data_IF_124800519169
#
_entry.id   IF_124800519169
#
_cell.length_a   1.000
_cell.length_b   1.000
_cell.length_c   1.000
_cell.angle_alpha   90.00
_cell.angle_beta   90.00
_cell.angle_gamma   90.00
#
_symmetry.space_group_name_H-M   'P 1'
#
loop_
_entity.id
_entity.type
_entity.pdbx_description
1 polymer ?
#
# COMPACT_ATOMS: atom_id res chain seq x y z
N UNK A 1 -8.97 27.80 11.50
CA UNK A 1 -7.58 27.65 10.89
C UNK A 1 -6.55 27.09 11.48
N UNK A 2 -7.34 25.56 11.06
CA UNK A 2 -5.94 24.75 11.45
C UNK A 2 -4.73 24.70 10.43
N UNK A 3 -3.67 25.44 10.52
CA UNK A 3 -2.40 24.79 10.38
C UNK A 3 -1.89 23.58 10.02
N UNK A 4 -2.21 23.00 9.07
CA UNK A 4 -1.43 21.62 8.61
C UNK A 4 0.66 22.19 9.21
N UNK A 5 0.90 21.44 9.58
CA UNK A 5 2.30 21.50 9.54
C UNK A 5 2.98 21.48 7.98
N UNK A 6 3.32 22.90 7.56
CA UNK A 6 3.88 22.87 6.22
C UNK A 6 4.89 21.91 6.23
N UNK A 7 5.15 20.82 5.01
CA UNK A 7 6.15 19.89 5.39
C UNK A 7 7.63 20.88 5.05
N UNK A 8 8.63 20.67 5.76
CA UNK A 8 9.80 21.42 5.59
C UNK A 8 9.90 21.21 4.60
N UNK A 9 10.70 22.39 4.15
CA UNK A 9 11.34 22.46 2.47
C UNK A 9 12.87 22.65 2.60
N UNK A 10 12.94 21.14 2.76
CA UNK A 10 14.39 20.56 2.63
C UNK A 10 15.18 20.76 1.15
N UNK A 11 16.00 21.67 0.80
CA UNK A 11 16.84 21.72 -0.28
C UNK A 11 17.50 20.52 0.12
N UNK A 12 17.87 19.29 -0.68
CA UNK A 12 18.21 17.61 -1.04
C UNK A 12 17.29 17.16 -2.04
N UNK A 13 18.08 15.93 -2.64
CA UNK A 13 16.94 15.02 -3.33
C UNK A 13 16.28 14.07 -2.46
N UNK A 14 15.29 14.52 -1.76
CA UNK A 14 13.68 13.85 -1.05
C UNK A 14 13.69 12.91 -1.12
N UNK A 15 13.94 11.66 -0.72
CA UNK A 15 13.68 10.11 -0.51
C UNK A 15 12.56 10.48 0.06
N UNK A 16 11.60 9.91 -0.86
CA UNK A 16 10.23 9.53 -0.52
C UNK A 16 9.93 9.22 1.07
N UNK A 17 8.95 9.44 2.20
CA UNK A 17 9.21 9.06 3.37
C UNK A 17 8.45 7.52 3.46
N UNK A 18 7.50 7.39 2.66
CA UNK A 18 6.36 6.84 1.95
C UNK A 18 5.88 6.46 0.70
N UNK A 19 6.09 5.03 -0.02
CA UNK A 19 5.84 5.16 -1.23
C UNK A 19 4.70 3.95 -1.88
N UNK A 20 3.57 4.03 -2.46
CA UNK A 20 2.62 3.18 -2.66
C UNK A 20 3.15 2.31 -3.93
N UNK A 21 2.41 1.13 -3.91
CA UNK A 21 2.83 0.48 -5.50
C UNK A 21 1.44 -0.05 -5.23
N UNK A 22 1.00 0.18 -6.79
CA UNK A 22 -0.16 -0.72 -7.55
C UNK A 22 0.71 -1.52 -8.56
N UNK A 23 0.47 -3.25 -8.07
CA UNK A 23 1.48 -4.03 -8.61
C UNK A 23 0.80 -4.87 -9.50
N UNK A 24 0.50 -3.95 -10.80
CA UNK A 24 -0.29 -4.50 -11.96
C UNK A 24 1.01 -5.05 -12.84
N UNK A 25 -0.12 -5.68 -13.87
CA UNK A 25 0.65 -6.31 -15.16
C UNK A 25 0.91 -8.01 -14.63
N UNK A 26 0.68 -8.85 -14.05
CA UNK A 26 1.20 -10.35 -13.61
C UNK A 26 0.31 -11.47 -15.01
N UNK A 27 -1.10 -10.80 -15.19
CA UNK A 27 -1.77 -11.65 -15.81
C UNK A 27 -0.89 -11.16 -17.26
N UNK A 28 -0.80 -10.29 -17.86
CA UNK A 28 -0.31 -9.90 -18.70
C UNK A 28 1.13 -10.60 -19.28
N UNK A 29 1.89 -10.37 -18.66
CA UNK A 29 3.21 -11.27 -17.89
C UNK A 29 3.35 -12.61 -18.53
N UNK A 30 2.32 -13.15 -17.65
CA UNK A 30 2.04 -14.69 -17.89
C UNK A 30 2.05 -14.87 -19.35
N UNK A 31 1.09 -14.60 -20.63
CA UNK A 31 -0.13 -14.70 -21.16
C UNK A 31 1.08 -14.11 -21.73
N UNK A 32 1.89 -12.92 -22.08
CA UNK A 32 2.74 -12.51 -23.18
C UNK A 32 3.84 -13.53 -23.28
N UNK A 33 4.15 -14.72 -22.15
CA UNK A 33 5.03 -16.02 -22.32
C UNK A 33 4.69 -17.35 -22.44
N UNK A 34 3.36 -17.17 -22.58
CA UNK A 34 2.60 -18.36 -22.77
C UNK A 34 2.43 -19.33 -21.60
N UNK A 35 2.72 -18.74 -20.24
CA UNK A 35 2.48 -19.14 -18.99
C UNK A 35 1.15 -19.28 -18.30
N UNK A 36 0.60 -20.40 -17.08
CA UNK A 36 -0.65 -20.32 -16.87
C UNK A 36 -0.18 -19.10 -15.83
N UNK A 37 -1.71 -17.85 -15.29
CA UNK A 37 -1.82 -17.00 -14.35
C UNK A 37 -1.15 -17.01 -13.33
N UNK A 38 -1.38 -18.40 -12.40
CA UNK A 38 -0.73 -18.34 -11.27
C UNK A 38 0.74 -18.25 -11.77
N UNK A 39 1.83 -18.55 -12.26
CA UNK A 39 3.10 -18.42 -12.64
C UNK A 39 3.40 -17.13 -12.39
N UNK A 40 2.76 -16.33 -13.28
CA UNK A 40 2.35 -14.95 -13.46
C UNK A 40 2.71 -14.13 -11.49
N UNK A 41 1.52 -14.91 -11.06
CA UNK A 41 1.20 -14.20 -9.25
C UNK A 41 2.22 -14.43 -8.79
N UNK A 42 3.15 -15.87 -8.69
CA UNK A 42 4.31 -16.41 -8.21
C UNK A 42 5.27 -15.12 -8.41
N UNK A 43 5.36 -14.73 -9.80
CA UNK A 43 6.96 -14.08 -10.40
C UNK A 43 6.49 -12.62 -9.53
N UNK A 44 5.57 -11.93 -9.40
CA UNK A 44 4.95 -10.95 -8.45
C UNK A 44 5.26 -11.20 -6.80
N UNK A 45 4.95 -12.06 -6.50
CA UNK A 45 5.90 -12.55 -5.07
C UNK A 45 7.23 -11.72 -5.00
N UNK A 46 7.74 -12.41 -6.01
CA UNK A 46 9.09 -12.37 -6.20
C UNK A 46 9.60 -10.58 -6.68
N UNK A 47 8.83 -10.17 -7.00
CA UNK A 47 9.03 -8.56 -7.78
C UNK A 47 8.63 -7.95 -5.93
N UNK A 48 7.66 -8.46 -5.61
CA UNK A 48 7.37 -7.51 -3.78
C UNK A 48 8.72 -7.85 -3.22
N UNK A 49 9.42 -8.87 -3.11
CA UNK A 49 10.63 -8.93 -2.58
C UNK A 49 11.94 -7.96 -2.69
N UNK A 50 12.02 -8.03 -4.25
CA UNK A 50 13.00 -6.77 -4.73
C UNK A 50 12.59 -5.47 -4.45
N UNK A 51 11.21 -5.11 -4.38
CA UNK A 51 11.08 -3.70 -4.09
C UNK A 51 10.98 -3.68 -2.71
N UNK A 52 10.68 -4.59 -1.73
CA UNK A 52 10.72 -4.33 -0.03
C UNK A 52 12.08 -3.78 -0.11
N UNK A 53 13.51 -4.42 -0.82
CA UNK A 53 15.18 -4.45 -0.75
C UNK A 53 15.10 -3.51 -1.63
N UNK A 54 14.71 -2.98 -2.31
CA UNK A 54 14.74 -1.76 -3.00
C UNK A 54 14.32 -0.36 -2.12
N UNK A 55 13.43 -0.66 -1.61
CA UNK A 55 12.68 0.55 -0.88
C UNK A 55 13.85 0.67 0.49
N UNK A 56 14.27 -0.25 1.15
CA UNK A 56 14.91 -0.17 2.28
C UNK A 56 16.65 0.00 1.94
N UNK A 57 17.07 -0.08 0.94
CA UNK A 57 18.44 0.23 -0.14
C UNK A 57 18.25 1.93 0.13
N UNK A 58 17.13 2.25 -0.66
CA UNK A 58 17.23 3.73 -0.71
C UNK A 58 16.64 4.75 0.43
N UNK A 59 16.37 3.76 1.58
CA UNK A 59 15.84 4.61 2.85
C UNK A 59 14.93 5.04 2.71
N UNK A 60 13.47 4.56 1.95
CA UNK A 60 12.26 4.49 2.21
C UNK A 60 12.04 3.70 3.53
N UNK A 61 10.83 4.55 4.07
CA UNK A 61 10.86 4.32 5.33
C UNK A 61 9.12 3.93 5.58
N UNK A 62 8.13 4.01 4.86
CA UNK A 62 7.16 3.56 4.51
C UNK A 62 6.80 2.77 3.25
N UNK A 63 6.56 1.65 2.77
CA UNK A 63 6.00 1.34 1.84
C UNK A 63 4.62 0.37 1.71
N UNK A 64 4.06 0.62 0.90
CA UNK A 64 2.53 0.31 0.88
C UNK A 64 2.42 -0.80 -0.10
N UNK A 65 2.00 -1.80 -0.68
CA UNK A 65 1.59 -2.88 -1.80
C UNK A 65 0.23 -3.30 -1.66
N UNK A 66 -0.53 -2.60 -2.78
CA UNK A 66 -1.56 -3.09 -3.61
C UNK A 66 -1.82 -4.61 -3.74
N UNK A 67 -2.04 -5.50 -2.86
CA UNK A 67 -2.14 -6.64 -3.38
C UNK A 67 -3.22 -7.39 -3.60
N UNK A 68 -4.36 -6.84 -2.85
CA UNK A 68 -5.75 -7.85 -3.40
C UNK A 68 -6.56 -6.44 -3.14
N UNK A 69 -7.28 -6.29 -4.47
CA UNK A 69 -8.40 -5.29 -4.37
C UNK A 69 -10.25 -6.06 -3.88
N UNK A 70 -10.34 -5.26 -3.42
CA UNK A 70 -11.60 -5.57 -3.13
C UNK A 70 -12.89 -6.41 -5.02
N UNK A 71 -12.23 -5.44 -5.42
CA UNK A 71 -12.30 -5.82 -6.78
C UNK A 71 -12.49 -7.04 -7.11
N UNK A 72 -11.18 -7.98 -6.52
CA UNK A 72 -10.51 -9.24 -7.44
C UNK A 72 -11.92 -9.96 -6.36
N UNK A 73 -12.66 -9.83 -5.52
CA UNK A 73 -13.63 -10.88 -5.46
C UNK A 73 -14.40 -10.88 -6.18
N UNK A 74 -15.07 -9.97 -7.61
CA UNK A 74 -15.64 -10.46 -8.69
C UNK A 74 -15.18 -11.58 -9.19
N UNK A 75 -13.87 -12.29 -9.68
CA UNK A 75 -13.05 -13.42 -9.84
C UNK A 75 -13.73 -14.28 -10.23
N UNK A 76 -13.43 -15.02 -10.91
CA UNK A 76 -13.75 -16.35 -10.53
C UNK A 76 -13.22 -17.04 -9.29
N UNK A 77 -14.44 -17.80 -8.48
CA UNK A 77 -13.67 -18.60 -7.65
C UNK A 77 -12.50 -19.46 -7.51
N UNK A 78 -11.92 -19.83 -7.91
CA UNK A 78 -10.61 -20.52 -7.92
C UNK A 78 -9.61 -19.55 -8.21
N UNK A 79 -9.63 -18.77 -9.57
CA UNK A 79 -8.88 -17.22 -9.18
C UNK A 79 -8.15 -16.82 -7.78
N UNK A 80 -9.95 -16.55 -7.55
CA UNK A 80 -9.38 -16.06 -5.77
C UNK A 80 -9.05 -16.77 -4.81
N UNK A 81 -9.32 -18.40 -4.86
CA UNK A 81 -8.81 -19.21 -4.10
C UNK A 81 -7.16 -19.16 -4.08
N UNK A 82 -6.71 -19.14 -5.44
CA UNK A 82 -5.39 -19.29 -5.39
C UNK A 82 -4.61 -18.34 -4.99
N UNK A 83 -5.08 -17.03 -5.33
CA UNK A 83 -4.61 -15.37 -4.87
C UNK A 83 -4.34 -15.59 -2.74
N UNK A 84 -6.12 -15.96 -2.65
CA UNK A 84 -5.95 -16.68 -1.03
C UNK A 84 -4.53 -17.29 -0.97
N UNK A 85 -4.50 -18.66 -1.27
CA UNK A 85 -3.41 -19.16 -0.99
C UNK A 85 -2.39 -18.50 -0.98
N UNK A 86 -1.60 -18.31 -2.26
CA UNK A 86 -0.52 -17.52 -2.99
C UNK A 86 -0.11 -16.38 -1.10
N UNK A 87 -0.99 -15.54 -0.83
CA UNK A 87 -1.04 -14.66 -0.02
C UNK A 87 -0.94 -15.61 1.46
N UNK A 88 -1.37 -16.34 1.81
CA UNK A 88 -1.11 -16.72 3.53
C UNK A 88 0.17 -17.71 3.19
N UNK A 89 0.37 -18.18 1.93
CA UNK A 89 2.03 -18.88 1.63
C UNK A 89 3.06 -17.36 2.29
N UNK A 90 3.25 -16.63 1.41
CA UNK A 90 3.71 -15.46 1.55
C UNK A 90 4.02 -14.79 3.14
N UNK A 91 2.69 -14.94 3.54
CA UNK A 91 2.94 -14.28 5.34
C UNK A 91 3.46 -15.44 5.95
N UNK A 92 3.48 -16.59 5.71
CA UNK A 92 3.85 -17.39 6.79
C UNK A 92 5.35 -17.62 6.16
N UNK A 93 5.86 -18.00 5.21
CA UNK A 93 7.20 -18.26 4.52
C UNK A 93 7.80 -17.15 4.64
N UNK A 94 7.54 -15.68 4.61
CA UNK A 94 8.70 -14.78 4.16
C UNK A 94 8.77 -13.88 5.61
N UNK A 95 7.64 -14.16 6.75
CA UNK A 95 7.79 -13.25 7.78
C UNK A 95 9.13 -13.68 8.66
N UNK A 96 9.37 -14.39 8.46
CA UNK A 96 10.43 -14.77 9.42
C UNK A 96 11.92 -14.22 8.89
N UNK A 97 11.91 -13.94 7.68
CA UNK A 97 13.03 -13.27 6.84
C UNK A 97 12.36 -11.77 6.61
N UNK A 98 11.40 -11.06 6.32
CA UNK A 98 11.16 -9.64 7.03
C UNK A 98 11.32 -9.24 8.24
N UNK A 99 11.10 -9.80 9.57
CA UNK A 99 11.67 -9.19 11.07
C UNK A 99 13.20 -9.75 10.72
N UNK A 100 13.60 -10.76 10.13
CA UNK A 100 15.24 -10.31 10.23
C UNK A 100 16.13 -9.08 9.59
N UNK A 101 15.19 -9.00 8.56
CA UNK A 101 15.50 -7.39 7.67
C UNK A 101 14.80 -6.16 8.39
N UNK A 102 14.45 -6.34 9.84
CA UNK A 102 13.82 -5.41 10.48
C UNK A 102 12.86 -4.51 9.91
N UNK A 103 11.76 -5.48 8.92
CA UNK A 103 10.93 -4.94 8.74
C UNK A 103 9.70 -5.20 9.72
N UNK A 104 8.42 -4.05 9.37
CA UNK A 104 7.72 -4.10 10.62
C UNK A 104 6.26 -4.37 9.31
N UNK A 105 5.69 -5.54 9.62
CA UNK A 105 4.33 -5.78 8.81
C UNK A 105 3.13 -4.92 8.98
N UNK A 106 2.10 -4.73 8.23
CA UNK A 106 0.81 -4.24 8.90
C UNK A 106 -0.01 -4.57 7.66
N UNK A 107 -1.39 -5.36 7.66
CA UNK A 107 -2.22 -5.38 7.15
C UNK A 107 -3.02 -4.72 7.12
N UNK A 108 -3.76 -3.90 5.67
CA UNK A 108 -5.18 -2.72 5.67
C UNK A 108 -6.12 -3.64 4.75
N UNK A 109 -7.48 -3.41 4.70
CA UNK A 109 -8.43 -3.58 3.64
C UNK A 109 -9.65 -4.62 4.82
N UNK A 110 -10.43 -5.26 4.15
CA UNK A 110 -11.66 -6.05 4.80
C UNK A 110 -11.04 -7.26 4.76
N UNK A 111 -10.72 -7.09 6.40
CA UNK A 111 -10.21 -8.71 6.80
C UNK A 111 -11.26 -9.85 7.26
N UNK A 112 -12.48 -9.11 7.62
CA UNK A 112 -13.61 -9.98 7.86
C UNK A 112 -14.24 -10.99 6.02
N UNK A 113 -13.42 -10.74 5.34
CA UNK A 113 -13.67 -11.75 3.87
C UNK A 113 -12.98 -12.62 4.15
N UNK A 114 -11.59 -12.79 4.92
CA UNK A 114 -11.11 -13.85 4.91
C UNK A 114 -11.38 -14.97 6.08
N UNK A 115 -11.11 -15.94 5.85
CA UNK A 115 -11.44 -17.25 6.57
C UNK A 115 -10.47 -17.80 8.03
N UNK A 116 -10.59 -17.85 8.78
CA UNK A 116 -9.67 -17.77 10.11
C UNK A 116 -8.29 -18.12 10.05
N UNK A 117 -7.90 -18.90 9.68
CA UNK A 117 -6.83 -19.40 9.09
C UNK A 117 -6.23 -18.40 8.40
N UNK A 118 -6.18 -17.76 7.48
CA UNK A 118 -5.90 -16.70 6.78
C UNK A 118 -5.96 -15.33 7.60
N UNK A 119 -6.96 -15.11 8.66
CA UNK A 119 -6.96 -13.70 9.74
C UNK A 119 -5.30 -14.35 10.89
N UNK A 120 -5.46 -15.83 11.58
CA UNK A 120 -4.56 -15.89 12.16
C UNK A 120 -3.03 -16.01 11.47
N UNK A 121 -3.12 -16.38 10.39
CA UNK A 121 -2.09 -15.55 9.39
C UNK A 121 -1.46 -14.37 9.16
N UNK A 122 -2.49 -13.67 9.14
CA UNK A 122 -1.97 -12.16 8.84
C UNK A 122 -1.26 -11.57 10.65
N UNK A 123 -2.41 -12.04 11.30
CA UNK A 123 -2.35 -11.45 12.86
C UNK A 123 -0.76 -12.13 13.06
N UNK A 124 -0.70 -13.32 13.21
CA UNK A 124 0.81 -14.10 13.19
C UNK A 124 1.70 -12.81 12.74
N UNK A 125 1.85 -12.68 11.66
CA UNK A 125 3.05 -12.03 10.86
C UNK A 125 2.81 -11.00 11.28
N UNK A 126 1.83 -9.59 11.85
CA UNK A 126 1.98 -8.70 12.07
C UNK A 126 2.90 -8.76 13.59
N UNK A 127 2.26 -9.57 14.14
CA UNK A 127 3.28 -10.00 16.06
C UNK A 127 4.58 -10.20 15.62
N UNK A 128 5.12 -11.21 14.66
CA UNK A 128 6.64 -11.44 14.64
C UNK A 128 7.17 -10.23 14.42
N UNK A 129 6.87 -9.19 13.58
CA UNK A 129 7.29 -8.87 12.63
C UNK A 129 7.11 -6.49 13.73
N UNK A 130 6.49 -7.39 14.59
CA UNK A 130 6.30 -5.33 15.45
C UNK A 130 7.57 -5.09 16.07
N UNK A 131 8.32 -5.74 16.04
CA UNK A 131 9.43 -4.78 16.34
C UNK A 131 11.06 -4.31 15.25
N UNK A 132 10.33 -4.36 14.04
CA UNK A 132 10.67 -4.01 12.96
C UNK A 132 11.02 -2.94 13.12
N UNK A 133 12.21 -1.87 12.44
CA UNK A 133 12.49 -0.60 12.36
C UNK A 133 13.08 -0.07 11.34
N UNK A 134 13.40 -0.86 10.44
CA UNK A 134 13.90 -0.53 9.07
C UNK A 134 12.40 -0.54 8.40
N UNK A 135 11.88 -0.70 7.94
CA UNK A 135 10.62 -0.71 6.99
C UNK A 135 9.07 -0.72 7.60
N UNK A 136 8.49 0.23 7.64
CA UNK A 136 7.01 -0.46 8.10
C UNK A 136 6.53 -0.58 6.75
N UNK A 137 5.95 -2.32 6.21
CA UNK A 137 5.75 -2.44 5.16
C UNK A 137 4.11 -2.27 5.20
N UNK A 138 2.98 -2.01 4.59
CA UNK A 138 1.66 -2.02 4.74
C UNK A 138 1.62 -2.89 3.35
N UNK A 139 0.54 -4.04 3.86
CA UNK A 139 -0.16 -4.68 2.76
C UNK A 139 -1.59 -4.59 2.41
N UNK A 140 -2.31 -4.05 1.54
CA UNK A 140 -3.25 -3.78 0.99
C UNK A 140 -3.83 -5.08 0.40
N UNK A 141 -4.81 -5.41 1.45
CA UNK A 141 -5.24 -6.98 0.54
C UNK A 141 -7.33 -6.94 0.96
N UNK A 142 -7.99 -6.98 0.06
CA UNK A 142 -8.94 -6.90 -0.08
C UNK A 142 -9.33 -5.25 0.43
N UNK A 143 -8.57 -4.76 -0.20
CA UNK A 143 -8.60 -3.14 0.11
C UNK A 143 -9.33 -2.50 -1.12
N UNK A 144 -9.81 -1.62 -0.78
CA UNK A 144 -10.15 -0.20 -1.70
C UNK A 144 -10.83 1.01 -0.64
N UNK A 145 -10.34 2.37 -1.41
CA UNK A 145 -10.32 3.40 -0.47
C UNK A 145 -11.77 3.30 -0.32
N UNK A 146 -12.90 3.50 -1.18
CA UNK A 146 -14.39 3.63 -0.92
C UNK A 146 -14.68 2.86 0.01
N UNK A 147 -14.28 1.87 0.41
CA UNK A 147 -14.74 0.66 1.33
C UNK A 147 -14.14 0.97 2.58
N UNK A 148 -13.20 1.69 2.80
CA UNK A 148 -12.66 2.38 3.91
C UNK A 148 -13.27 3.22 4.52
N UNK A 149 -13.88 4.52 3.38
CA UNK A 149 -14.01 5.71 3.69
C UNK A 149 -15.30 5.17 4.12
N UNK A 150 -16.50 4.24 3.87
CA UNK A 150 -17.47 4.12 4.26
C UNK A 150 -17.39 3.39 5.57
N UNK A 151 -16.57 2.52 5.87
CA UNK A 151 -16.13 1.85 7.05
C UNK A 151 -16.13 2.70 8.39
N UNK A 152 -15.23 3.63 8.10
CA UNK A 152 -14.46 4.69 9.22
C UNK A 152 -16.44 5.84 9.09
N UNK A 153 -17.02 5.83 8.45
CA UNK A 153 -18.05 7.12 8.45
C UNK A 153 -19.19 6.12 9.40
N UNK A 154 -19.08 4.39 9.05
CA UNK A 154 -20.15 3.72 9.82
C UNK A 154 -19.33 4.14 11.13
N UNK A 155 -18.10 3.90 11.88
CA UNK A 155 -17.37 3.96 13.19
C UNK A 155 -17.63 5.36 13.87
N UNK A 156 -17.92 6.19 12.73
CA UNK A 156 -17.86 7.65 13.92
C UNK A 156 -19.42 7.86 13.95
N UNK A 157 -20.37 7.53 12.81
CA UNK A 157 -21.55 7.25 13.16
C UNK A 157 -22.21 6.34 14.35
N UNK A 158 -21.61 5.39 14.82
CA UNK A 158 -21.80 4.78 15.65
C UNK A 158 -20.89 4.96 17.02
N UNK A 159 -20.25 5.70 17.37
CA UNK A 159 -19.59 6.38 18.08
C UNK A 159 -20.23 7.91 18.73
N UNK A 160 -20.65 8.40 17.62
CA UNK A 160 -21.54 9.53 17.60
C UNK A 160 -23.11 9.03 18.47
N UNK A 161 -23.19 7.96 17.79
CA UNK A 161 -24.64 7.64 18.79
C UNK A 161 -24.58 6.70 20.37
N UNK A 162 -23.68 6.74 20.57
CA UNK A 162 -22.95 6.14 21.94
C UNK A 162 -22.81 7.04 22.44
N UNK A 163 -22.74 8.70 21.94
CA UNK A 163 -22.35 9.77 22.60
C UNK A 163 -20.99 10.16 23.32
N UNK A 164 -19.82 8.82 22.72
CA UNK A 164 -18.19 8.95 22.72
C UNK A 164 -17.96 10.37 21.68
N UNK A 165 -18.58 10.79 20.70
CA UNK A 165 -17.48 11.50 19.92
C UNK A 165 -19.29 12.70 19.22
N UNK A 166 -18.77 14.18 19.08
CA UNK A 166 -19.59 14.87 19.03
C UNK A 166 -19.36 15.15 17.28
N UNK A 167 -20.02 14.98 16.37
CA UNK A 167 -20.54 14.96 14.94
C UNK A 167 -19.65 16.77 14.44
N UNK A 168 -20.20 17.53 15.48
CA UNK A 168 -19.99 18.65 15.06
C UNK A 168 -18.37 19.06 15.08
N UNK A 169 -17.27 17.67 15.96
CA UNK A 169 -16.32 18.32 16.32
C UNK A 169 -15.18 17.55 15.13
N UNK A 170 -16.05 16.61 14.03
CA UNK A 170 -15.26 15.91 13.92
C UNK A 170 -14.23 17.29 12.69
N UNK A 171 -12.85 16.82 12.49
CA UNK A 171 -11.99 17.26 11.42
C UNK A 171 -11.51 15.82 10.82
N UNK A 172 -10.32 16.34 10.03
CA UNK A 172 -9.90 15.28 8.87
C UNK A 172 -9.33 14.18 10.10
N UNK A 173 -8.17 14.93 10.74
CA UNK A 173 -6.89 14.40 11.85
C UNK A 173 -7.92 13.07 12.22
N UNK A 174 -9.35 13.72 13.26
CA UNK A 174 -9.82 12.77 13.79
C UNK A 174 -10.68 11.84 13.15
N UNK A 175 -11.08 12.18 11.81
CA UNK A 175 -12.06 11.01 11.04
C UNK A 175 -10.51 9.89 10.19
N UNK A 176 -9.32 10.31 10.07
CA UNK A 176 -8.06 9.63 9.84
C UNK A 176 -8.21 8.59 10.70
N UNK A 177 -8.15 8.61 12.08
CA UNK A 177 -8.44 7.48 13.22
C UNK A 177 -9.10 6.61 13.08
N UNK A 178 -9.84 6.79 12.18
CA UNK A 178 -11.02 5.58 11.61
C UNK A 178 -10.82 4.81 10.63
N UNK A 179 -10.03 5.30 9.24
CA UNK A 179 -9.40 4.55 8.33
C UNK A 179 -8.55 3.57 8.90
N UNK A 180 -8.25 2.69 7.68
CA UNK A 180 -7.69 1.55 8.01
C UNK A 180 -5.92 1.37 8.11
N UNK A 181 -5.74 3.35 7.46
CA UNK A 181 -4.53 3.55 7.85
C UNK A 181 -4.30 4.39 8.83
N UNK A 182 -4.94 4.27 9.72
CA UNK A 182 -4.65 5.32 11.09
C UNK A 182 -3.41 4.52 11.26
N UNK A 183 -2.15 5.71 11.77
CA UNK A 183 -1.26 6.14 11.83
C UNK A 183 -0.12 5.56 11.11
N UNK A 184 -0.95 5.47 9.78
CA UNK A 184 0.47 5.64 8.50
C UNK A 184 0.49 7.07 8.13
N UNK A 185 1.43 7.33 7.28
CA UNK A 185 1.71 9.03 6.76
C UNK A 185 1.15 8.84 5.88
N UNK A 186 0.44 9.85 5.05
CA UNK A 186 0.11 9.87 3.28
C UNK A 186 1.37 9.56 2.83
N UNK A 187 1.28 8.55 1.43
CA UNK A 187 2.01 8.43 0.48
C UNK A 187 2.83 9.32 -0.16
N UNK A 188 3.88 9.62 -0.29
CA UNK A 188 4.50 10.81 -1.21
C UNK A 188 4.34 10.67 -2.27
N UNK A 189 4.98 9.27 -2.57
CA UNK A 189 5.08 8.90 -3.92
C UNK A 189 4.20 7.66 -4.08
N UNK A 190 2.88 7.82 -5.41
CA UNK A 190 2.72 6.20 -5.70
C UNK A 190 3.21 5.56 -7.19
N UNK A 191 3.29 4.21 -6.96
CA UNK A 191 4.01 4.01 -8.47
C UNK A 191 3.47 3.13 -8.61
N UNK A 192 2.54 3.48 -9.99
CA UNK A 192 1.88 2.15 -10.88
C UNK A 192 2.95 1.56 -12.46
N UNK A 193 3.13 0.29 -11.84
CA UNK A 193 3.21 -0.79 -13.19
C UNK A 193 2.33 -1.06 -14.33
N UNK A 194 3.18 -1.71 -15.28
CA UNK A 194 2.07 -1.99 -16.58
C UNK A 194 1.51 -0.75 -17.44
N UNK A 195 1.77 0.30 -17.49
CA UNK A 195 1.36 1.66 -18.25
C UNK A 195 0.08 2.14 -18.03
N UNK A 196 -0.76 1.78 -17.11
CA UNK A 196 -1.89 1.77 -17.10
C UNK A 196 -1.64 3.55 -15.71
N UNK A 197 -2.57 4.05 -16.46
CA UNK A 197 -2.66 5.54 -15.92
C UNK A 197 -4.01 6.13 -14.97
N UNK A 198 -3.88 5.29 -14.09
CA UNK A 198 -5.08 5.33 -12.68
C UNK A 198 -4.79 4.50 -11.89
N UNK A 199 -5.58 5.40 -10.58
CA UNK A 199 -5.19 4.92 -8.90
C UNK A 199 -6.04 3.78 -8.30
N UNK A 200 -7.16 3.26 -9.13
CA UNK A 200 -7.84 1.95 -9.09
C UNK A 200 -8.39 1.57 -8.04
N UNK A 201 -9.00 2.43 -7.16
CA UNK A 201 -10.03 2.94 -5.73
C UNK A 201 -8.51 2.54 -4.79
N UNK A 202 -7.32 3.09 -5.06
CA UNK A 202 -6.10 2.33 -4.03
C UNK A 202 -6.01 3.83 -3.70
N UNK A 203 -5.81 4.07 -1.84
CA UNK A 203 -5.27 5.07 -1.10
C UNK A 203 -6.30 6.72 -1.51
N UNK A 204 -7.59 6.43 -1.50
CA UNK A 204 -7.86 7.84 -2.16
C UNK A 204 -7.75 8.97 -1.17
N UNK A 205 -8.18 8.82 -0.29
CA UNK A 205 -8.24 10.12 1.02
C UNK A 205 -6.42 10.00 0.94
N UNK A 206 -5.77 9.04 1.30
CA UNK A 206 -4.03 9.48 1.76
C UNK A 206 -3.25 9.92 0.47
N UNK A 207 -3.89 9.56 -0.86
CA UNK A 207 -3.40 10.20 -2.14
C UNK A 207 -3.83 11.67 -2.44
N UNK A 208 -4.56 12.72 -1.85
CA UNK A 208 -4.71 13.79 -2.18
C UNK A 208 -3.87 14.27 -2.46
N UNK A 209 -2.13 14.58 -2.02
CA UNK A 209 -1.36 15.39 -2.76
C UNK A 209 -0.07 14.24 -3.10
N UNK A 210 -0.29 13.31 -3.13
CA UNK A 210 1.01 11.95 -3.68
C UNK A 210 1.44 12.39 -5.37
N UNK A 211 2.69 12.23 -5.49
CA UNK A 211 3.07 12.45 -6.71
C UNK A 211 2.92 10.50 -7.69
N UNK A 212 2.10 11.38 -8.70
CA UNK A 212 1.90 9.72 -9.23
C UNK A 212 2.93 9.33 -10.47
N UNK A 213 3.90 8.15 -10.10
CA UNK A 213 4.75 8.11 -11.32
C UNK A 213 3.74 6.51 -12.04
N UNK A 214 3.63 6.43 -13.71
CA UNK A 214 3.18 5.27 -14.17
C UNK A 214 4.39 5.25 -14.83
N UNK A 215 4.79 3.72 -15.04
CA UNK A 215 5.73 2.98 -15.48
C UNK A 215 5.26 2.06 -16.53
N UNK A 216 5.76 1.24 -17.61
CA UNK A 216 5.09 0.67 -18.58
C UNK A 216 6.05 -0.90 -18.26
N UNK A 217 6.70 -1.06 -17.38
CA UNK A 217 7.11 -1.99 -16.98
C UNK A 217 6.16 -3.42 -16.23
N UNK A 218 6.24 -4.32 -16.78
CA UNK A 218 5.31 -5.32 -15.91
C UNK A 218 5.75 -5.39 -14.39
N UNK A 219 4.52 -5.64 -13.72
CA UNK A 219 4.83 -6.06 -12.06
C UNK A 219 6.14 -7.08 -12.18
N UNK A 220 6.48 -8.32 -12.73
CA UNK A 220 6.61 -9.24 -12.43
C UNK A 220 8.39 -8.98 -13.25
N UNK A 221 8.65 -8.17 -13.45
CA UNK A 221 9.40 -7.60 -14.00
C UNK A 221 10.30 -6.26 -13.40
N UNK A 222 9.38 -5.78 -12.58
CA UNK A 222 9.72 -4.65 -12.05
C UNK A 222 11.23 -5.01 -11.26
N UNK A 223 12.08 -4.31 -11.28
CA UNK A 223 13.64 -4.38 -10.45
C UNK A 223 13.71 -2.90 -9.50
N UNK A 224 14.85 -3.01 -8.96
CA UNK A 224 15.79 -1.88 -8.02
C UNK A 224 15.96 -0.97 -9.06
N UNK A 225 16.30 -1.05 -10.26
CA UNK A 225 16.23 0.16 -11.66
C UNK A 225 15.01 0.84 -11.58
N UNK A 226 14.13 0.07 -11.57
CA UNK A 226 12.94 0.60 -11.88
C UNK A 226 12.49 1.45 -10.74
N UNK A 227 12.72 0.83 -9.30
CA UNK A 227 12.11 1.70 -8.40
C UNK A 227 12.96 3.21 -8.19
N UNK A 228 13.90 2.63 -8.42
CA UNK A 228 15.36 4.25 -8.16
C UNK A 228 14.78 5.31 -9.02
N UNK A 229 14.44 4.50 -10.62
CA UNK A 229 13.81 5.49 -11.71
C UNK A 229 12.80 6.37 -11.31
N UNK A 230 11.30 5.75 -10.53
CA UNK A 230 10.51 6.27 -10.39
C UNK A 230 11.24 7.65 -8.77
N UNK A 231 11.72 6.94 -8.03
CA UNK A 231 12.72 7.74 -7.42
C UNK A 231 13.51 8.97 -7.69
N UNK A 232 14.23 8.69 -8.53
CA UNK A 232 14.75 10.29 -9.53
C UNK A 232 13.37 10.72 -10.11
N UNK A 233 12.75 10.16 -10.55
CA UNK A 233 11.84 11.20 -11.08
C UNK A 233 11.13 12.37 -10.23
N UNK A 234 10.66 11.45 -8.66
CA UNK A 234 9.98 12.32 -7.73
C UNK A 234 10.63 13.25 -7.48
N UNK A 235 12.21 12.78 -7.23
CA UNK A 235 13.00 13.88 -6.63
C UNK A 235 13.26 15.29 -7.35
N UNK A 236 13.32 14.88 -9.11
CA UNK A 236 13.35 16.09 -9.96
C UNK A 236 11.98 17.04 -10.36
N UNK A 237 10.93 16.67 -9.09
CA UNK A 237 9.60 17.80 -9.36
C UNK A 237 9.82 18.57 -8.08
N UNK A 238 9.74 19.81 -8.47
CA UNK A 238 9.57 20.91 -7.48
C UNK A 238 8.22 20.62 -6.79
N UNK A 239 8.19 20.84 -5.18
CA UNK A 239 7.02 20.44 -5.41
C UNK A 239 6.41 21.58 -4.37
N UNK A 240 5.06 22.55 -5.03
CA UNK A 240 4.44 23.70 -4.98
C UNK A 240 3.05 22.49 -4.74
N UNK A 241 3.41 22.83 -2.96
CA UNK A 241 1.82 22.38 -2.11
C UNK A 241 0.94 23.41 -1.78
N UNK A 242 0.27 24.21 -3.38
CA UNK A 242 -0.77 24.97 -3.18
C UNK A 242 -0.01 26.71 -2.63
N UNK A 243 1.49 26.51 -2.31
CA UNK A 243 1.91 27.84 -2.21
C UNK A 243 2.32 28.71 -3.87
N UNK A 244 1.50 29.56 -4.26
CA UNK A 244 2.11 30.48 -5.59
C UNK A 244 3.25 30.87 -4.63
N UNK A 245 4.30 30.55 -5.52
CA UNK A 245 6.06 32.12 -5.69
C UNK A 245 4.86 32.82 -5.73
N UNK A 246 5.53 34.12 -5.10
CA UNK A 246 5.08 35.42 -5.15
C UNK A 246 6.75 36.07 -5.58
#
# INVERSE_FOLDING_TARGET
>A
MSAHPAPAAGVGAETPRHVAIIMDGNRRWAQARGLPVALGHRAGADAARRAIEAAIGAGVTWLTLFAFSSENWSRPADEVQELTMLLRHYLRAEVTQLSKEGVRLRVIGERGRFGEETLKAMDSAEEVTAGGRRLNLTMAISYGARAEILAAARAVAAAAARGELDPAALDEASFERHLFTADMPDPDLIIRTSGEQRISNFLLWQAAYAELIFQPVLWPDFGVEDFNAALAAYAARERRFGARSV
#
